data_IF_424156508602
#
_entry.id   IF_424156508602
#
_cell.length_a   1.000
_cell.length_b   1.000
_cell.length_c   1.000
_cell.angle_alpha   90.00
_cell.angle_beta   90.00
_cell.angle_gamma   90.00
#
_symmetry.space_group_name_H-M   'P 1'
#
loop_
_entity.id
_entity.type
_entity.pdbx_description
1 polymer ?
#
# COMPACT_ATOMS: atom_id res chain seq x y z
N UNK A 1 -1.83 18.26 -16.58
CA UNK A 1 -2.55 16.73 -16.30
C UNK A 1 -1.29 16.13 -16.05
N UNK A 2 -1.12 15.98 -14.98
CA UNK A 2 -0.03 14.87 -14.39
C UNK A 2 -0.89 13.43 -14.59
N UNK A 3 -0.72 12.55 -15.58
CA UNK A 3 -1.00 11.10 -15.35
C UNK A 3 -0.37 10.23 -14.12
N UNK A 4 -1.27 10.53 -13.52
CA UNK A 4 -0.75 9.57 -12.04
C UNK A 4 -0.79 8.10 -12.63
N UNK A 5 0.44 7.30 -12.79
CA UNK A 5 0.38 6.22 -13.28
C UNK A 5 0.38 5.40 -12.21
N UNK A 6 -1.13 4.81 -11.54
CA UNK A 6 -1.45 3.87 -10.31
C UNK A 6 -0.54 2.99 -10.76
N UNK A 7 0.78 2.35 -9.93
CA UNK A 7 1.22 1.12 -10.04
C UNK A 7 0.64 0.22 -9.07
N UNK A 8 -0.05 -0.58 -9.80
CA UNK A 8 -0.64 -1.34 -8.67
C UNK A 8 0.35 -2.67 -8.36
N UNK A 9 1.04 -2.57 -7.37
CA UNK A 9 1.99 -3.50 -6.90
C UNK A 9 1.41 -4.61 -5.43
N UNK A 10 0.88 -5.55 -6.34
CA UNK A 10 0.57 -6.90 -5.72
C UNK A 10 1.48 -7.61 -5.08
N UNK A 11 1.78 -7.26 -3.78
CA UNK A 11 2.16 -8.14 -3.31
C UNK A 11 1.81 -9.43 -2.42
N UNK A 12 1.44 -10.22 -3.49
CA UNK A 12 1.49 -11.60 -2.93
C UNK A 12 1.38 -12.45 -4.05
N UNK A 13 1.97 -13.92 -3.68
CA UNK A 13 2.93 -14.79 -4.52
C UNK A 13 1.90 -15.65 -5.42
N UNK A 14 0.50 -15.39 -5.14
CA UNK A 14 -0.14 -15.77 -6.00
C UNK A 14 -1.11 -14.72 -7.60
N UNK A 15 0.14 -13.80 -7.07
CA UNK A 15 -0.79 -12.12 -8.34
C UNK A 15 -0.58 -12.68 -9.63
N UNK A 16 0.42 -13.83 -9.68
CA UNK A 16 0.77 -13.95 -11.22
C UNK A 16 -0.16 -14.06 -12.03
N UNK A 17 -1.11 -15.08 -11.45
CA UNK A 17 -2.65 -15.92 -11.87
C UNK A 17 -3.21 -14.63 -12.93
N UNK A 18 -3.21 -13.43 -12.01
CA UNK A 18 -4.10 -12.32 -12.63
C UNK A 18 -3.67 -11.19 -13.51
N UNK A 19 -2.60 -11.85 -13.99
CA UNK A 19 -1.27 -10.52 -14.58
C UNK A 19 -0.35 -9.97 -14.34
N UNK A 20 -0.64 -9.70 -13.22
CA UNK A 20 0.20 -8.34 -12.57
C UNK A 20 1.86 -8.59 -12.09
N UNK A 21 2.30 -7.60 -12.81
CA UNK A 21 3.66 -7.92 -11.95
C UNK A 21 3.65 -7.79 -10.00
N UNK A 22 3.99 -9.23 -9.75
CA UNK A 22 4.45 -8.83 -8.44
C UNK A 22 6.02 -8.16 -8.06
N UNK A 23 5.82 -6.67 -6.77
CA UNK A 23 7.09 -6.85 -6.59
C UNK A 23 7.80 -7.56 -5.07
N UNK A 24 8.76 -8.00 -5.54
CA UNK A 24 9.31 -8.82 -4.77
C UNK A 24 10.12 -7.66 -3.47
N UNK A 25 9.98 -6.46 -3.74
CA UNK A 25 10.62 -5.65 -2.96
C UNK A 25 9.75 -4.26 -2.59
N UNK A 26 9.74 -3.57 -1.72
CA UNK A 26 9.07 -2.46 -1.69
C UNK A 26 9.72 -1.03 -2.21
N UNK A 27 11.33 -1.28 -1.57
CA UNK A 27 11.89 -0.37 -1.40
C UNK A 27 12.38 0.03 -3.34
N UNK A 28 11.98 1.82 -3.54
CA UNK A 28 12.67 2.62 -4.37
C UNK A 28 11.51 2.35 -5.94
N UNK A 29 10.21 1.80 -5.15
CA UNK A 29 9.09 1.79 -6.21
C UNK A 29 8.33 3.25 -6.55
N UNK A 30 8.31 4.24 -5.45
CA UNK A 30 7.40 4.93 -5.41
C UNK A 30 6.20 4.97 -6.00
N UNK A 31 5.53 4.38 -4.86
CA UNK A 31 3.73 4.37 -5.13
C UNK A 31 3.12 5.26 -4.86
N UNK A 32 1.94 5.92 -5.59
CA UNK A 32 0.97 6.48 -5.29
C UNK A 32 -0.07 6.49 -3.72
N UNK A 33 -0.17 5.17 -4.10
CA UNK A 33 -1.58 4.74 -3.42
C UNK A 33 -1.23 3.13 -2.98
N UNK A 34 -1.31 3.06 -1.98
CA UNK A 34 -1.49 1.40 -1.41
C UNK A 34 -2.57 0.84 -0.97
N UNK A 35 -2.83 -0.25 -1.27
CA UNK A 35 -4.33 -1.21 -1.31
C UNK A 35 -4.02 -2.27 -1.05
N UNK A 36 -4.64 -2.55 0.71
CA UNK A 36 -5.00 -3.82 1.31
C UNK A 36 -6.05 -4.56 1.64
N UNK A 37 -6.08 -5.50 0.06
CA UNK A 37 -7.27 -5.80 0.09
C UNK A 37 -7.23 -7.40 0.86
N UNK A 38 -6.00 -7.95 1.19
CA UNK A 38 -5.88 -9.19 1.37
C UNK A 38 -5.21 -9.46 3.16
N UNK A 39 -4.93 -9.75 3.89
CA UNK A 39 -4.22 -9.94 5.47
C UNK A 39 -3.51 -11.18 4.89
N UNK A 40 -2.68 -11.50 4.42
CA UNK A 40 -1.75 -12.77 4.68
C UNK A 40 -0.57 -12.00 5.72
N UNK A 41 -0.71 -12.97 6.79
CA UNK A 41 -0.39 -12.28 8.13
C UNK A 41 1.13 -12.06 8.08
N UNK A 42 1.89 -11.93 6.66
CA UNK A 42 3.44 -11.21 6.51
C UNK A 42 3.18 -9.81 6.32
N UNK A 43 1.94 -9.50 6.31
CA UNK A 43 1.59 -8.02 6.21
C UNK A 43 1.15 -7.28 7.61
N UNK A 44 0.87 -7.82 8.54
CA UNK A 44 0.44 -7.02 10.16
C UNK A 44 2.08 -6.73 10.66
N UNK A 45 3.12 -7.43 10.25
CA UNK A 45 4.12 -7.02 10.70
C UNK A 45 4.98 -5.46 10.26
N UNK A 46 4.09 -5.37 9.08
CA UNK A 46 4.82 -3.96 8.38
C UNK A 46 4.26 -2.73 8.85
N UNK A 47 5.05 -2.33 9.08
CA UNK A 47 4.50 -0.52 9.85
C UNK A 47 4.32 0.41 9.05
N UNK A 48 3.28 1.01 9.03
CA UNK A 48 3.15 2.33 8.84
C UNK A 48 3.96 3.23 8.24
N UNK A 49 5.19 3.35 8.81
CA UNK A 49 6.37 4.08 8.69
C UNK A 49 7.30 3.60 7.52
N UNK A 50 7.34 2.08 7.04
CA UNK A 50 7.89 1.62 5.91
C UNK A 50 7.22 1.85 5.05
N UNK A 51 5.80 1.73 4.92
CA UNK A 51 4.96 2.17 3.85
C UNK A 51 4.86 3.66 3.67
N UNK A 52 4.92 4.28 4.56
CA UNK A 52 5.08 5.56 3.80
C UNK A 52 6.73 5.93 3.26
N UNK A 53 7.74 5.24 3.61
CA UNK A 53 9.10 5.55 3.26
C UNK A 53 9.31 4.92 1.76
N UNK A 54 8.41 4.12 1.13
CA UNK A 54 8.52 3.35 -0.18
C UNK A 54 7.24 4.11 -1.46
N UNK A 55 6.64 5.53 -0.41
CA UNK A 55 5.55 5.81 -1.08
C UNK A 55 6.28 7.23 -1.62
N UNK A 56 5.26 7.94 -2.66
CA UNK A 56 5.56 9.29 -2.96
C UNK A 56 5.05 10.02 -2.29
N UNK A 57 4.99 11.46 -2.51
CA UNK A 57 4.81 12.60 -1.39
C UNK A 57 3.27 12.87 -0.88
N UNK A 58 2.57 12.21 -1.52
CA UNK A 58 1.03 12.13 -1.08
C UNK A 58 0.49 10.66 -1.05
N UNK A 59 0.78 10.03 0.35
CA UNK A 59 1.15 8.46 0.12
C UNK A 59 -1.17 8.41 0.61
N UNK A 60 -1.32 7.63 -0.40
CA UNK A 60 -2.75 7.56 0.22
C UNK A 60 -2.72 5.70 0.64
N UNK A 61 -3.48 5.12 1.28
CA UNK A 61 -3.67 4.25 2.32
C UNK A 61 -5.10 3.52 2.65
N UNK A 62 -5.79 3.04 1.26
CA UNK A 62 -7.19 2.16 1.22
C UNK A 62 -6.82 0.69 2.16
N UNK A 63 -7.42 0.53 2.90
CA UNK A 63 -7.50 -0.25 3.55
C UNK A 63 -8.69 -1.34 3.96
N UNK A 64 -9.23 -2.16 3.32
CA UNK A 64 -10.77 -3.07 3.04
C UNK A 64 -10.64 -3.72 4.04
N UNK A 65 -9.44 -4.14 5.01
CA UNK A 65 -9.78 -5.29 6.07
C UNK A 65 -9.75 -4.56 7.37
N UNK A 66 -9.50 -3.50 7.74
CA UNK A 66 -9.53 -2.60 8.69
C UNK A 66 -8.35 -3.17 9.59
N UNK A 67 -6.43 -3.20 9.10
CA UNK A 67 -6.05 -3.74 9.66
C UNK A 67 -5.12 -2.42 10.30
N UNK A 68 -5.90 -1.35 9.64
CA UNK A 68 -4.80 -0.10 10.39
C UNK A 68 -6.13 1.14 10.84
N UNK A 69 -5.66 1.46 12.01
CA UNK A 69 -6.21 2.46 12.67
C UNK A 69 -6.42 3.55 11.63
N UNK A 70 -7.43 4.17 11.41
CA UNK A 70 -7.80 5.48 11.11
C UNK A 70 -6.81 6.88 11.64
N UNK A 71 -6.86 6.98 12.89
CA UNK A 71 -6.00 7.90 13.48
C UNK A 71 -4.49 7.85 13.63
N UNK A 72 -4.26 6.42 13.88
CA UNK A 72 -2.75 6.15 13.53
C UNK A 72 -2.03 6.83 12.17
N UNK A 73 -2.96 6.21 11.11
CA UNK A 73 -2.76 6.47 9.65
C UNK A 73 -2.45 7.60 9.33
N UNK A 74 -3.90 8.58 9.45
CA UNK A 74 -3.27 10.24 10.00
C UNK A 74 -2.75 10.46 10.11
N UNK A 75 -2.23 10.26 11.27
CA UNK A 75 -1.07 11.11 12.33
C UNK A 75 0.30 10.71 11.97
N UNK A 76 0.80 9.91 10.84
CA UNK A 76 1.76 9.51 10.36
C UNK A 76 1.56 10.20 8.90
N UNK A 77 0.69 10.73 8.76
CA UNK A 77 0.55 11.89 7.40
C UNK A 77 0.04 10.97 6.22
N UNK A 78 -0.58 9.67 6.49
CA UNK A 78 -1.77 9.28 4.87
C UNK A 78 -3.02 10.23 5.02
N UNK A 79 -3.32 9.76 3.20
CA UNK A 79 -4.80 10.21 3.10
C UNK A 79 -5.36 8.66 3.54
N UNK A 80 -6.02 8.35 4.98
CA UNK A 80 -6.59 7.21 4.84
C UNK A 80 -7.94 6.87 4.65
N UNK A 81 -8.42 6.05 3.87
CA UNK A 81 -9.48 5.63 2.93
C UNK A 81 -10.00 3.44 3.26
N UNK A 82 -10.81 3.67 4.75
CA UNK A 82 -11.77 2.67 4.83
C UNK A 82 -12.38 2.09 4.45
N UNK A 83 -12.89 1.06 4.26
CA UNK A 83 -14.52 0.47 3.86
C UNK A 83 -15.09 0.56 5.13
#
# INVERSE_FOLDING_TARGET
MTCHRLQITHYCPQGEEFGIDAAEDLKGMGADCDVIAVSHNAFKDISLSVLKGVMNSDPVLTDIRGLFGKEDTERVGFCYRGL
#
